data_IF_985018716996
#
_entry.id   IF_985018716996
#
_cell.length_a   1.000
_cell.length_b   1.000
_cell.length_c   1.000
_cell.angle_alpha   90.00
_cell.angle_beta   90.00
_cell.angle_gamma   90.00
#
_symmetry.space_group_name_H-M   'P 1'
#
loop_
_entity.id
_entity.type
_entity.pdbx_description
1 polymer ?
#
# COMPACT_ATOMS: atom_id res chain seq x y z
N UNK A 1 -6.20 19.58 11.36
CA UNK A 1 -6.30 18.08 10.95
C UNK A 1 -5.58 17.64 9.79
N UNK A 2 -6.28 17.78 8.64
CA UNK A 2 -5.16 17.45 7.17
C UNK A 2 -3.99 18.13 7.41
N UNK A 3 -3.86 19.18 7.61
CA UNK A 3 -1.88 19.64 7.98
C UNK A 3 -1.65 18.33 8.81
N UNK A 4 -1.56 18.61 9.74
CA UNK A 4 -1.06 17.49 10.90
C UNK A 4 -1.18 16.20 10.31
N UNK A 5 -1.76 15.59 9.54
CA UNK A 5 -1.79 14.13 8.79
C UNK A 5 -1.16 13.97 7.61
N UNK A 6 -0.94 15.43 6.99
CA UNK A 6 0.18 15.48 6.13
C UNK A 6 1.66 15.28 6.18
N UNK A 7 1.58 16.66 7.41
CA UNK A 7 3.04 16.41 7.74
C UNK A 7 3.72 14.98 8.57
N UNK A 8 2.69 14.31 9.12
CA UNK A 8 3.41 13.09 10.10
C UNK A 8 2.80 12.22 9.13
N UNK A 9 2.65 12.11 7.80
CA UNK A 9 2.38 11.09 6.46
C UNK A 9 3.58 11.20 5.83
N UNK A 10 4.34 12.08 5.51
CA UNK A 10 5.11 12.82 4.64
C UNK A 10 4.80 12.95 3.49
N UNK A 11 3.61 14.20 3.87
CA UNK A 11 2.48 14.49 2.74
C UNK A 11 2.18 13.33 1.74
N UNK A 12 2.08 12.12 2.64
CA UNK A 12 1.53 10.94 1.68
C UNK A 12 -0.21 11.27 1.62
N UNK A 13 -0.40 11.30 2.78
CA UNK A 13 -2.05 12.00 2.85
C UNK A 13 -2.50 12.96 3.19
N UNK A 14 -2.29 13.71 2.13
CA UNK A 14 -2.46 15.20 2.02
C UNK A 14 -3.87 16.14 2.80
N UNK A 15 -4.97 15.12 2.19
CA UNK A 15 -6.40 15.45 2.85
C UNK A 15 -7.03 14.03 3.27
N UNK A 16 -7.01 14.43 4.51
CA UNK A 16 -7.24 13.28 5.49
C UNK A 16 -8.72 13.61 5.57
N UNK A 17 -9.32 14.50 5.61
CA UNK A 17 -10.67 15.10 5.56
C UNK A 17 -11.19 15.55 4.12
N UNK A 18 -12.03 14.98 3.70
CA UNK A 18 -12.52 15.56 2.43
C UNK A 18 -13.57 16.88 2.54
N UNK A 19 -14.21 16.62 3.60
CA UNK A 19 -15.21 17.54 3.96
C UNK A 19 -15.26 18.31 5.33
N UNK A 20 -15.23 18.95 5.71
CA UNK A 20 -15.53 20.00 6.82
C UNK A 20 -15.89 18.99 7.92
N UNK A 21 -15.62 19.24 9.11
CA UNK A 21 -16.64 18.06 10.28
C UNK A 21 -17.68 19.23 10.51
N UNK A 22 -19.02 18.38 10.84
CA UNK A 22 -20.12 19.37 11.39
C UNK A 22 -19.58 20.00 12.72
N UNK A 23 -20.47 21.21 12.19
CA UNK A 23 -20.49 22.41 13.67
C UNK A 23 -20.59 21.15 15.10
N UNK A 24 -21.44 20.92 15.04
CA UNK A 24 -21.90 19.65 16.01
C UNK A 24 -20.81 18.54 16.89
N UNK A 25 -19.90 18.22 16.05
CA UNK A 25 -18.26 17.57 16.49
C UNK A 25 -18.12 18.20 17.85
N UNK A 26 -18.10 16.81 18.41
CA UNK A 26 -17.43 17.24 19.87
C UNK A 26 -16.06 16.64 20.27
N UNK A 27 -15.68 15.44 19.76
CA UNK A 27 -14.82 14.77 19.92
C UNK A 27 -14.47 13.88 18.40
N UNK A 28 -12.81 13.87 18.25
CA UNK A 28 -12.45 12.77 16.98
C UNK A 28 -11.13 12.03 17.77
N UNK A 29 -11.30 11.14 17.43
CA UNK A 29 -9.62 10.68 17.35
C UNK A 29 -9.74 9.96 16.08
N UNK A 30 -8.18 10.12 16.21
CA UNK A 30 -7.65 9.94 14.60
C UNK A 30 -6.47 9.17 14.94
N UNK A 31 -6.19 8.85 14.04
CA UNK A 31 -4.58 7.65 13.53
C UNK A 31 -4.29 7.88 12.33
N UNK A 32 -2.94 7.79 11.91
CA UNK A 32 -2.46 7.59 10.61
C UNK A 32 -1.34 6.96 10.42
N UNK A 33 -1.01 6.44 9.28
CA UNK A 33 0.59 5.53 9.55
C UNK A 33 0.95 5.52 8.25
N UNK A 34 2.43 6.49 7.75
CA UNK A 34 2.67 6.21 6.51
C UNK A 34 4.37 5.27 6.82
N UNK A 35 3.60 3.70 5.84
CA UNK A 35 5.09 3.08 6.11
C UNK A 35 5.42 2.99 5.03
N UNK A 36 7.06 3.64 4.64
CA UNK A 36 7.64 2.85 3.69
C UNK A 36 8.99 2.51 4.36
N UNK A 37 9.36 0.98 4.03
CA UNK A 37 10.74 0.10 4.20
C UNK A 37 11.38 -0.13 3.16
N UNK A 38 12.64 0.01 3.16
CA UNK A 38 13.45 -0.73 2.68
C UNK A 38 13.66 -2.41 2.59
N UNK A 39 13.36 -2.85 1.53
CA UNK A 39 13.89 -4.10 1.53
C UNK A 39 14.97 -4.91 1.95
N UNK A 40 15.49 -5.72 2.97
CA UNK A 40 16.68 -6.31 2.94
C UNK A 40 17.21 -6.84 2.05
N UNK A 41 15.99 -7.63 1.16
CA UNK A 41 17.19 -7.64 -0.41
C UNK A 41 16.30 -7.17 -1.41
N UNK A 42 16.74 -5.67 -1.69
CA UNK A 42 16.25 -4.95 -2.82
C UNK A 42 15.63 -5.58 -4.13
N UNK A 43 14.50 -5.61 -4.85
CA UNK A 43 14.72 -5.59 -6.31
C UNK A 43 15.45 -4.92 -7.14
N UNK A 44 15.84 -5.53 -7.88
CA UNK A 44 16.95 -4.85 -9.20
C UNK A 44 15.84 -4.13 -10.42
N UNK A 45 15.98 -3.13 -10.50
CA UNK A 45 14.80 -2.53 -10.86
C UNK A 45 14.96 -2.82 -12.57
N UNK A 46 16.14 -2.91 -13.50
CA UNK A 46 16.51 -3.94 -14.58
C UNK A 46 15.45 -5.59 -14.82
N UNK A 47 14.76 -5.81 -13.52
CA UNK A 47 14.01 -7.12 -13.84
C UNK A 47 12.77 -7.01 -13.73
N UNK A 48 12.23 -5.54 -13.15
CA UNK A 48 10.70 -5.56 -13.16
C UNK A 48 10.69 -5.05 -15.03
N UNK A 49 9.37 -5.84 -15.02
CA UNK A 49 8.93 -6.21 -16.64
C UNK A 49 7.31 -5.88 -16.50
N UNK A 50 6.73 -5.12 -17.63
CA UNK A 50 5.13 -5.14 -17.83
C UNK A 50 5.31 -6.69 -17.96
N UNK A 51 3.87 -7.41 -17.23
CA UNK A 51 3.56 -8.95 -17.36
C UNK A 51 2.37 -8.71 -16.64
N UNK A 52 1.22 -10.02 -17.41
CA UNK A 52 -0.42 -9.57 -17.36
C UNK A 52 -0.23 -10.29 -15.84
N UNK A 53 -1.45 -9.50 -15.30
CA UNK A 53 -2.16 -9.92 -13.84
C UNK A 53 -3.42 -9.65 -14.25
N UNK A 54 -3.74 -10.98 -13.39
CA UNK A 54 -5.28 -11.14 -13.70
C UNK A 54 -5.80 -10.72 -12.56
N UNK A 55 -7.12 -9.82 -12.51
CA UNK A 55 -7.52 -9.20 -11.74
C UNK A 55 -9.29 -9.45 -11.69
N UNK A 56 -10.52 -9.41 -10.95
CA UNK A 56 -11.68 -10.37 -10.91
C UNK A 56 -12.24 -9.59 -12.04
N UNK A 57 -11.94 -8.21 -12.64
CA UNK A 57 -12.16 -8.02 -13.82
C UNK A 57 -11.70 -8.14 -15.07
N UNK A 58 -10.84 -9.11 -15.61
CA UNK A 58 -9.96 -9.44 -16.70
C UNK A 58 -8.50 -9.08 -16.37
N UNK A 59 -7.43 -9.04 -17.43
CA UNK A 59 -5.89 -9.40 -17.65
C UNK A 59 -5.80 -7.73 -17.83
N UNK A 60 -4.80 -7.42 -16.56
CA UNK A 60 -4.29 -5.81 -17.09
C UNK A 60 -2.75 -6.04 -16.96
N UNK A 61 -1.84 -5.13 -17.62
CA UNK A 61 -0.22 -4.91 -17.68
C UNK A 61 0.21 -4.44 -16.43
N UNK A 62 0.80 -5.17 -15.94
CA UNK A 62 1.69 -4.09 -14.62
C UNK A 62 2.77 -4.35 -14.66
N UNK A 63 3.98 -3.38 -13.94
CA UNK A 63 5.11 -3.85 -13.78
C UNK A 63 5.26 -4.77 -12.77
N UNK A 64 6.06 -6.22 -12.85
CA UNK A 64 6.35 -6.84 -12.26
C UNK A 64 7.66 -6.66 -11.60
N UNK A 65 7.89 -6.83 -10.18
CA UNK A 65 9.20 -6.69 -9.88
C UNK A 65 9.82 -8.26 -9.32
N UNK A 66 10.52 -8.43 -10.00
CA UNK A 66 11.24 -9.69 -10.09
C UNK A 66 12.60 -9.99 -9.08
N UNK A 67 12.54 -11.18 -8.26
CA UNK A 67 14.05 -11.30 -7.11
C UNK A 67 14.22 -12.50 -7.02
N UNK A 68 14.86 -12.92 -6.67
CA UNK A 68 15.47 -14.53 -6.84
C UNK A 68 16.45 -14.41 -6.00
N UNK A 69 16.34 -15.58 -4.92
CA UNK A 69 16.91 -15.96 -3.81
C UNK A 69 16.49 -16.96 -2.72
N UNK A 70 16.96 -17.55 -1.60
CA UNK A 70 16.26 -18.60 -0.56
C UNK A 70 15.09 -17.10 0.19
N UNK A 71 14.07 -17.54 0.38
CA UNK A 71 13.03 -16.66 1.23
C UNK A 71 12.82 -17.82 2.11
N UNK A 72 12.19 -17.39 3.49
CA UNK A 72 11.35 -18.43 4.21
C UNK A 72 10.11 -18.11 3.26
N UNK A 73 9.69 -19.10 3.17
CA UNK A 73 8.35 -19.36 2.25
C UNK A 73 7.02 -20.93 3.40
N UNK A 74 6.05 -20.79 3.17
CA UNK A 74 5.04 -21.61 3.78
C UNK A 74 3.67 -21.74 2.41
N UNK A 75 3.58 -22.92 2.32
CA UNK A 75 2.21 -23.21 1.76
C UNK A 75 1.42 -24.10 2.45
N UNK A 76 0.12 -22.87 2.43
CA UNK A 76 -1.13 -23.88 2.99
C UNK A 76 -1.82 -24.02 1.98
N UNK A 77 -2.78 -25.50 2.49
CA UNK A 77 -3.68 -25.70 1.39
C UNK A 77 -4.94 -25.95 1.80
N UNK A 78 -5.51 -24.72 1.92
CA UNK A 78 -6.49 -24.42 1.79
C UNK A 78 -7.61 -24.62 0.45
N UNK A 79 -8.04 -25.66 0.35
CA UNK A 79 -8.79 -25.78 -0.82
C UNK A 79 -10.13 -25.22 -0.64
N UNK A 80 -9.95 -24.62 -1.55
CA UNK A 80 -11.72 -23.60 -1.57
C UNK A 80 -12.41 -25.19 -2.19
N UNK A 81 -13.59 -25.60 -1.20
CA UNK A 81 -14.64 -25.99 -2.05
C UNK A 81 -15.74 -25.03 -2.53
#
# INVERSE_FOLDING_TARGET
>A
MSEWVSNHTNEKIPKFLQQPLPTDTKVVLLSALYFAAQWKHPFMPEFTKMLPFHTPNGTVMVDQMLNMGSFSFAHDSLSLQ
#
